data_IF_974034434740
#
_entry.id   IF_974034434740
#
_cell.length_a   1.000
_cell.length_b   1.000
_cell.length_c   1.000
_cell.angle_alpha   90.00
_cell.angle_beta   90.00
_cell.angle_gamma   90.00
#
_symmetry.space_group_name_H-M   'P 1'
#
loop_
_entity.id
_entity.type
_entity.pdbx_description
1 polymer ?
#
# COMPACT_ATOMS: atom_id res chain seq x y z
N UNK A 1 -5.86 17.60 -10.25
CA UNK A 1 -6.25 16.54 -11.51
C UNK A 1 -5.04 15.66 -11.44
N UNK A 2 -5.37 14.43 -11.68
CA UNK A 2 -4.76 12.94 -11.67
C UNK A 2 -3.71 13.19 -12.49
N UNK A 3 -3.83 12.97 -13.48
CA UNK A 3 -2.88 13.19 -14.77
C UNK A 3 -2.47 14.15 -15.46
N UNK A 4 -1.25 14.58 -14.88
CA UNK A 4 -0.44 15.92 -15.42
C UNK A 4 0.33 15.50 -16.52
N UNK A 5 -0.15 15.81 -17.55
CA UNK A 5 0.91 15.45 -18.89
C UNK A 5 2.66 16.12 -18.78
N UNK A 6 2.85 16.66 -18.14
CA UNK A 6 3.72 16.98 -17.57
C UNK A 6 4.87 15.70 -16.70
N UNK A 7 4.44 14.49 -16.41
CA UNK A 7 4.94 14.17 -15.13
C UNK A 7 5.65 13.11 -16.25
N UNK A 8 7.07 13.26 -16.03
CA UNK A 8 8.25 12.36 -16.88
C UNK A 8 7.59 11.29 -16.41
N UNK A 9 7.19 10.54 -15.54
CA UNK A 9 7.51 8.95 -14.94
C UNK A 9 6.42 8.17 -15.83
N UNK A 10 5.56 8.93 -16.76
CA UNK A 10 4.35 8.32 -17.32
C UNK A 10 4.88 8.91 -19.02
N UNK A 11 4.55 7.91 -19.91
CA UNK A 11 4.76 8.29 -21.48
C UNK A 11 3.21 8.26 -21.62
N UNK A 12 2.74 9.28 -22.63
CA UNK A 12 1.59 9.30 -22.82
C UNK A 12 1.35 8.98 -24.42
N UNK A 13 0.30 8.06 -24.44
CA UNK A 13 0.08 8.10 -26.33
C UNK A 13 -1.67 7.47 -26.36
N UNK A 14 -2.16 7.78 -27.32
CA UNK A 14 -2.96 7.43 -28.19
C UNK A 14 -3.29 5.89 -29.12
N UNK A 15 -1.93 5.12 -28.78
CA UNK A 15 -2.08 3.70 -29.18
C UNK A 15 -2.22 2.54 -28.25
N UNK A 16 -3.72 2.25 -28.93
CA UNK A 16 -4.35 0.85 -27.96
C UNK A 16 -3.48 0.10 -27.75
N UNK A 17 -2.70 -0.62 -29.04
CA UNK A 17 -1.57 -1.90 -29.66
C UNK A 17 -0.41 -1.11 -29.68
N UNK A 18 0.60 -0.78 -28.95
CA UNK A 18 1.98 -0.10 -29.01
C UNK A 18 2.84 -0.43 -30.30
N UNK A 19 2.99 0.46 -30.75
CA UNK A 19 3.73 0.08 -31.94
C UNK A 19 4.96 -0.23 -31.47
N UNK A 20 5.89 -0.74 -32.65
CA UNK A 20 7.51 -1.32 -31.98
C UNK A 20 8.66 0.47 -31.83
N UNK A 21 7.90 1.43 -32.30
CA UNK A 21 8.23 2.59 -32.34
C UNK A 21 8.31 3.29 -31.00
N UNK A 22 6.80 3.34 -30.63
CA UNK A 22 6.61 3.81 -29.17
C UNK A 22 7.09 2.79 -28.51
N UNK A 23 7.09 1.82 -28.21
CA UNK A 23 7.31 0.87 -26.97
C UNK A 23 9.05 1.13 -26.99
N UNK A 24 10.00 1.84 -27.87
CA UNK A 24 11.20 2.13 -27.43
C UNK A 24 11.51 3.40 -27.06
N UNK A 25 10.44 4.13 -27.99
CA UNK A 25 10.18 5.12 -26.71
C UNK A 25 9.51 5.54 -25.44
N UNK A 26 8.74 4.36 -25.33
CA UNK A 26 8.46 4.21 -23.89
C UNK A 26 9.55 3.83 -22.84
N UNK A 27 9.77 2.76 -23.48
CA UNK A 27 11.56 2.49 -22.52
C UNK A 27 12.10 3.50 -22.60
N UNK A 28 12.60 4.26 -23.41
CA UNK A 28 13.20 5.60 -23.28
C UNK A 28 13.23 6.55 -22.73
N UNK A 29 11.90 7.03 -22.48
CA UNK A 29 11.37 7.79 -21.50
C UNK A 29 11.76 7.36 -19.97
N UNK A 30 10.93 6.36 -19.57
CA UNK A 30 11.45 5.45 -18.22
C UNK A 30 12.71 5.35 -18.36
N UNK A 31 13.98 4.78 -19.02
CA UNK A 31 15.25 5.03 -18.72
C UNK A 31 15.84 6.26 -18.09
N UNK A 32 15.07 7.38 -18.96
CA UNK A 32 15.69 8.82 -19.11
C UNK A 32 15.30 9.11 -16.98
N UNK A 33 13.85 8.90 -17.22
CA UNK A 33 12.87 8.84 -16.03
C UNK A 33 13.64 8.79 -14.82
N UNK A 34 13.96 7.33 -14.91
CA UNK A 34 14.70 6.46 -13.97
C UNK A 34 16.31 7.28 -13.81
N UNK A 35 16.74 7.40 -14.58
CA UNK A 35 18.50 8.50 -14.57
C UNK A 35 18.68 9.54 -14.06
N UNK A 36 17.40 10.08 -14.51
CA UNK A 36 17.15 11.43 -13.60
C UNK A 36 17.16 11.80 -12.45
N UNK A 37 16.15 10.51 -12.08
CA UNK A 37 15.35 10.69 -10.64
C UNK A 37 16.79 9.78 -9.85
N UNK A 38 17.79 9.02 -10.13
CA UNK A 38 18.93 8.89 -9.22
C UNK A 38 20.10 9.62 -9.42
N UNK A 39 19.97 10.77 -10.32
CA UNK A 39 20.98 11.78 -10.20
C UNK A 39 20.27 12.71 -8.99
N UNK A 40 18.94 12.96 -9.37
CA UNK A 40 18.90 13.80 -8.22
C UNK A 40 17.86 12.99 -7.20
N UNK A 41 18.81 12.17 -6.37
CA UNK A 41 18.04 11.10 -5.40
C UNK A 41 17.19 11.95 -4.59
N UNK A 42 18.22 13.19 -4.13
CA UNK A 42 17.89 14.02 -2.57
C UNK A 42 16.85 14.76 -3.17
N UNK A 43 16.08 15.52 -3.86
CA UNK A 43 15.52 16.49 -4.31
C UNK A 43 14.34 15.63 -4.44
N UNK A 44 14.59 14.62 -5.43
CA UNK A 44 13.75 13.98 -5.44
C UNK A 44 12.97 13.46 -4.21
N UNK A 45 13.39 12.88 -2.80
CA UNK A 45 12.93 12.43 -1.45
C UNK A 45 11.87 13.90 -1.26
N UNK A 46 12.89 14.93 -1.40
CA UNK A 46 12.48 16.54 -0.65
C UNK A 46 10.87 16.61 -1.76
N UNK A 47 10.75 16.54 -3.01
CA UNK A 47 9.65 16.83 -3.24
C UNK A 47 8.80 15.48 -3.86
N UNK A 48 9.07 14.35 -3.22
CA UNK A 48 8.03 13.40 -2.42
C UNK A 48 7.25 13.54 -1.16
N UNK A 49 8.16 14.27 -0.04
CA UNK A 49 7.96 14.79 0.71
C UNK A 49 6.89 16.15 1.05
N UNK A 50 6.72 16.86 -0.22
CA UNK A 50 5.93 17.59 -0.26
C UNK A 50 4.28 17.02 -1.03
N UNK A 51 3.09 17.69 -0.58
CA UNK A 51 1.92 17.86 -1.40
C UNK A 51 1.89 18.79 -2.45
N UNK A 52 0.97 18.61 -3.17
CA UNK A 52 0.35 20.03 -4.81
C UNK A 52 0.87 20.84 -4.17
N UNK A 53 1.02 21.26 -2.96
CA UNK A 53 0.86 22.98 -2.46
C UNK A 53 2.19 22.88 -2.15
N UNK A 54 3.24 22.16 -2.23
CA UNK A 54 4.22 22.28 -1.81
C UNK A 54 4.96 22.40 -0.24
N UNK A 55 3.79 21.90 0.56
CA UNK A 55 3.47 21.40 1.88
C UNK A 55 3.99 20.06 2.28
N UNK A 56 4.63 19.98 3.51
CA UNK A 56 5.62 18.92 4.40
C UNK A 56 4.30 18.11 4.28
N UNK A 57 3.75 16.48 3.70
CA UNK A 57 2.93 15.84 4.15
C UNK A 57 3.04 15.06 5.19
N UNK A 58 2.37 15.28 6.46
CA UNK A 58 2.62 14.82 7.64
C UNK A 58 2.87 13.67 7.66
N UNK A 59 1.54 13.06 6.78
CA UNK A 59 1.00 11.62 7.14
C UNK A 59 2.40 11.10 6.51
N UNK A 60 3.34 11.50 5.43
CA UNK A 60 4.81 10.78 5.14
C UNK A 60 5.76 10.53 5.77
N UNK A 61 6.23 11.87 6.62
CA UNK A 61 6.98 11.83 7.33
C UNK A 61 6.79 11.07 9.13
N UNK A 62 5.57 10.88 9.27
CA UNK A 62 5.25 9.68 10.23
C UNK A 62 5.56 8.56 9.56
N UNK A 63 5.16 8.16 8.43
CA UNK A 63 5.64 7.03 7.09
C UNK A 63 7.10 6.89 7.11
N UNK A 64 7.52 7.71 7.05
CA UNK A 64 9.10 7.17 7.23
C UNK A 64 9.73 7.16 8.60
N UNK A 65 9.43 8.19 9.50
CA UNK A 65 9.79 8.06 11.04
C UNK A 65 9.04 6.27 11.49
N UNK A 66 7.99 6.07 11.03
CA UNK A 66 7.08 4.71 11.65
C UNK A 66 8.40 3.66 10.66
N UNK A 67 9.11 3.83 9.28
CA UNK A 67 9.73 2.48 8.91
C UNK A 67 11.17 2.84 9.53
N UNK A 68 11.56 3.69 9.99
CA UNK A 68 12.94 3.61 10.75
C UNK A 68 13.22 2.99 11.90
N UNK A 69 12.14 3.53 12.67
CA UNK A 69 11.78 2.72 13.96
C UNK A 69 11.32 1.53 13.81
N UNK A 70 10.72 0.68 12.91
CA UNK A 70 10.58 -0.54 12.99
C UNK A 70 11.63 -1.37 12.74
N UNK A 71 12.73 -0.65 11.56
CA UNK A 71 13.70 -1.21 11.18
C UNK A 71 15.18 -1.41 12.28
N UNK A 72 15.08 -0.21 13.18
CA UNK A 72 15.59 -0.57 14.44
C UNK A 72 15.11 -1.00 15.41
N UNK A 73 13.93 -1.11 15.69
CA UNK A 73 12.96 -2.20 16.41
C UNK A 73 13.01 -4.01 16.37
N UNK A 74 13.39 -3.88 14.90
CA UNK A 74 13.37 -5.86 14.41
C UNK A 74 15.44 -5.76 14.89
N UNK A 75 16.01 -4.96 14.48
CA UNK A 75 17.82 -5.18 15.37
C UNK A 75 17.85 -5.09 16.62
N UNK A 76 17.12 -4.50 17.17
CA UNK A 76 16.90 -4.35 18.93
C UNK A 76 16.24 -5.96 19.29
N UNK A 77 15.13 -6.15 18.42
CA UNK A 77 14.83 -7.51 18.77
C UNK A 77 15.57 -8.50 18.34
N UNK A 78 15.93 -8.82 17.26
CA UNK A 78 17.61 -9.98 16.97
C UNK A 78 18.42 -9.96 18.20
N UNK A 79 19.28 -8.73 18.43
CA UNK A 79 19.96 -8.51 19.63
C UNK A 79 19.82 -8.82 20.92
N UNK A 80 18.40 -8.94 21.27
CA UNK A 80 17.85 -9.23 22.28
C UNK A 80 17.81 -10.45 22.19
N UNK A 81 17.34 -11.32 21.59
CA UNK A 81 17.47 -12.82 20.89
C UNK A 81 19.01 -13.22 21.25
N UNK A 82 19.60 -12.87 20.46
CA UNK A 82 21.00 -13.31 20.78
C UNK A 82 22.05 -13.09 22.23
N UNK A 83 21.40 -12.25 22.95
CA UNK A 83 21.39 -11.86 24.54
C UNK A 83 20.56 -12.75 25.58
N UNK A 84 19.85 -13.42 24.68
CA UNK A 84 18.67 -13.90 25.56
C UNK A 84 17.86 -13.30 26.54
N UNK A 85 17.78 -12.03 25.85
CA UNK A 85 16.49 -10.80 26.77
C UNK A 85 15.70 -10.88 26.11
N UNK A 86 14.93 -12.06 26.41
CA UNK A 86 13.35 -12.48 26.16
C UNK A 86 12.52 -11.59 26.29
N UNK A 87 12.70 -10.93 27.52
CA UNK A 87 11.73 -10.40 28.39
C UNK A 87 11.40 -8.68 27.42
N UNK A 88 13.05 -8.55 27.42
CA UNK A 88 12.77 -7.00 26.55
C UNK A 88 12.50 -7.03 24.95
N UNK A 89 12.58 -7.86 24.09
CA UNK A 89 12.28 -8.37 23.18
C UNK A 89 10.31 -8.03 22.99
N UNK A 90 9.81 -8.86 24.28
CA UNK A 90 8.42 -8.84 23.90
C UNK A 90 7.67 -7.49 24.25
N UNK A 91 8.50 -7.02 24.70
CA UNK A 91 8.15 -5.03 24.88
C UNK A 91 8.33 -4.17 23.64
N UNK A 92 9.39 -4.59 22.79
CA UNK A 92 9.66 -3.77 21.94
C UNK A 92 8.98 -4.32 20.71
N UNK A 93 8.09 -5.80 20.80
CA UNK A 93 7.18 -6.09 20.17
C UNK A 93 5.99 -5.72 20.46
N UNK A 94 5.88 -5.21 21.81
CA UNK A 94 4.15 -4.72 21.91
C UNK A 94 4.34 -3.41 21.39
N UNK A 95 5.89 -2.33 22.00
CA UNK A 95 5.54 -0.57 21.43
C UNK A 95 5.53 -0.83 19.89
N UNK A 96 6.26 -1.44 18.84
CA UNK A 96 6.13 -1.19 17.73
C UNK A 96 4.49 -1.47 16.82
N UNK A 97 3.65 -2.72 17.46
CA UNK A 97 2.93 -2.89 16.78
C UNK A 97 1.93 -2.06 17.46
N UNK A 98 1.41 -2.07 18.95
CA UNK A 98 0.97 -0.35 19.49
C UNK A 98 1.18 1.12 18.70
N UNK A 99 2.41 0.95 18.11
CA UNK A 99 2.37 2.39 17.23
C UNK A 99 1.85 2.44 16.09
N UNK A 100 2.15 1.00 15.42
CA UNK A 100 1.23 0.61 14.11
C UNK A 100 -0.41 1.12 14.31
N UNK A 101 -0.40 0.48 15.53
CA UNK A 101 -2.17 0.34 15.67
C UNK A 101 -2.51 1.80 16.21
N UNK A 102 -1.93 2.53 16.70
CA UNK A 102 -2.54 4.05 16.62
C UNK A 102 -2.33 5.01 15.36
N UNK A 103 -1.23 4.68 14.68
CA UNK A 103 -1.15 5.33 13.43
C UNK A 103 -2.25 4.85 12.86
N UNK A 104 -2.90 3.77 12.18
CA UNK A 104 -3.69 3.15 11.77
C UNK A 104 -4.86 3.62 12.35
N UNK A 105 -5.51 3.59 13.47
CA UNK A 105 -6.34 4.42 14.36
C UNK A 105 -6.49 5.80 13.56
N UNK A 106 -5.57 6.52 14.22
CA UNK A 106 -5.64 7.78 14.09
C UNK A 106 -5.30 8.72 12.80
N UNK A 107 -4.91 7.80 11.94
CA UNK A 107 -4.81 8.19 10.75
C UNK A 107 -5.88 8.49 9.92
N UNK A 108 -5.75 10.15 9.21
CA UNK A 108 -7.30 11.26 9.29
C UNK A 108 -7.47 9.80 7.25
N UNK A 109 -8.50 10.24 6.99
CA UNK A 109 -8.98 10.41 5.84
C UNK A 109 -8.17 10.94 4.91
N UNK A 110 -6.91 10.45 4.57
CA UNK A 110 -6.09 11.01 3.51
C UNK A 110 -6.26 10.81 2.19
N UNK A 111 -5.70 11.74 1.56
CA UNK A 111 -6.14 11.73 -0.33
C UNK A 111 -4.35 11.08 -0.33
N UNK A 112 -4.52 9.65 -0.18
CA UNK A 112 -3.47 8.54 -0.71
C UNK A 112 -3.48 8.87 -2.37
N UNK A 113 -1.94 8.89 -2.91
CA UNK A 113 -2.10 8.96 -4.13
C UNK A 113 -2.29 7.42 -4.92
N UNK A 114 -2.50 6.51 -4.08
CA UNK A 114 -2.96 5.02 -4.24
C UNK A 114 -4.13 4.36 -3.31
N UNK A 115 -4.81 3.30 -4.32
CA UNK A 115 -5.32 2.82 -3.97
C UNK A 115 -5.81 2.80 -2.35
N UNK A 116 -7.13 3.11 -2.03
CA UNK A 116 -7.48 3.56 -0.71
C UNK A 116 -8.38 2.44 -0.49
N UNK A 117 -7.98 1.94 0.92
CA UNK A 117 -9.10 0.81 1.56
C UNK A 117 -9.92 2.21 2.95
N UNK A 118 -11.33 2.26 2.85
CA UNK A 118 -12.10 2.63 3.61
C UNK A 118 -11.77 2.99 4.83
N UNK A 119 -12.06 4.40 5.55
CA UNK A 119 -11.26 4.46 6.92
C UNK A 119 -11.81 3.89 7.88
N UNK A 120 -12.96 2.80 8.07
CA UNK A 120 -13.64 1.88 8.64
C UNK A 120 -12.71 0.89 9.11
N UNK A 121 -12.13 0.32 7.56
CA UNK A 121 -11.21 -0.95 7.74
C UNK A 121 -9.89 -0.20 8.54
N UNK A 122 -9.49 1.01 8.24
CA UNK A 122 -8.21 1.07 8.61
C UNK A 122 -8.19 1.39 10.32
N UNK A 123 -9.55 2.05 10.94
CA UNK A 123 -9.85 1.95 12.15
C UNK A 123 -9.85 0.84 12.74
N UNK A 124 -10.63 -0.74 12.34
CA UNK A 124 -10.86 -1.71 12.52
C UNK A 124 -9.29 -2.33 12.71
N UNK A 125 -8.55 -2.61 11.80
CA UNK A 125 -7.16 -2.80 11.61
C UNK A 125 -6.47 -1.94 12.76
N UNK A 126 -5.89 -1.03 12.80
CA UNK A 126 -5.51 -0.55 13.92
C UNK A 126 -5.78 -0.73 15.84
N UNK A 127 -7.51 -0.61 15.55
CA UNK A 127 -7.69 -1.53 17.05
C UNK A 127 -7.76 -2.79 17.13
N UNK A 128 -7.55 -3.73 16.02
CA UNK A 128 -6.80 -4.76 16.06
C UNK A 128 -5.33 -5.05 16.81
N UNK A 129 -4.25 -4.43 16.58
CA UNK A 129 -3.20 -4.03 16.34
C UNK A 129 -2.81 -3.80 17.69
N UNK A 130 -3.93 -2.66 18.46
CA UNK A 130 -3.88 -2.14 19.78
C UNK A 130 -3.95 -3.53 20.73
N UNK A 131 -5.16 -4.02 20.52
CA UNK A 131 -5.38 -5.10 21.16
C UNK A 131 -4.52 -6.35 21.51
N UNK A 132 -3.85 -6.48 19.84
CA UNK A 132 -2.80 -7.74 20.26
C UNK A 132 -1.52 -7.30 20.82
N UNK A 133 -1.36 -5.65 20.61
CA UNK A 133 -0.01 -5.22 21.70
C UNK A 133 -0.27 -5.54 23.29
N UNK A 134 -2.20 -5.02 23.72
CA UNK A 134 -2.14 -5.30 25.23
C UNK A 134 -2.41 -6.79 25.29
N UNK A 135 -3.04 -7.91 24.56
CA UNK A 135 -2.96 -9.14 24.61
C UNK A 135 -0.84 -9.74 25.02
N UNK A 136 0.16 -9.46 24.22
CA UNK A 136 1.48 -9.77 24.18
C UNK A 136 1.85 -8.47 25.48
N UNK A 137 1.71 -7.58 25.71
CA UNK A 137 1.88 -6.96 27.12
C UNK A 137 1.22 -7.89 28.38
N UNK A 138 0.02 -8.47 28.30
CA UNK A 138 -0.34 -9.46 29.35
C UNK A 138 0.41 -10.42 29.89
N UNK A 139 0.83 -10.65 28.65
CA UNK A 139 1.53 -12.48 28.52
C UNK A 139 2.49 -12.26 29.35
N UNK A 140 3.32 -11.14 29.08
CA UNK A 140 4.39 -11.15 29.32
C UNK A 140 4.19 -10.94 31.01
N UNK A 141 3.81 -10.08 31.79
CA UNK A 141 3.43 -9.62 33.36
C UNK A 141 2.57 -10.71 33.96
N UNK A 142 2.35 -11.99 32.88
CA UNK A 142 1.60 -13.60 33.87
C UNK A 142 2.99 -14.01 34.12
N UNK A 143 3.53 -14.07 32.91
CA UNK A 143 4.50 -15.15 32.68
C UNK A 143 6.02 -14.99 33.34
N UNK A 144 6.21 -15.65 34.66
CA UNK A 144 7.33 -15.35 35.40
C UNK A 144 8.51 -15.98 34.85
N UNK A 145 8.72 -16.47 34.17
CA UNK A 145 9.71 -17.59 33.42
C UNK A 145 9.73 -16.86 32.00
N UNK A 146 10.86 -16.09 31.72
CA UNK A 146 10.87 -14.92 30.85
C UNK A 146 12.37 -16.74 29.75
N UNK A 147 12.66 -17.37 30.45
CA UNK A 147 13.27 -18.57 29.70
C UNK A 147 12.64 -19.78 28.90
N UNK A 148 11.88 -19.68 29.63
CA UNK A 148 10.79 -20.83 28.94
C UNK A 148 10.36 -20.61 27.32
N UNK A 149 10.63 -21.69 26.31
CA UNK A 149 10.44 -21.61 25.23
C UNK A 149 8.74 -21.62 25.18
N UNK A 150 7.94 -22.01 25.86
CA UNK A 150 6.42 -21.36 26.08
C UNK A 150 6.12 -20.10 26.13
N UNK A 151 6.74 -19.35 26.34
CA UNK A 151 6.67 -18.14 26.49
C UNK A 151 7.21 -16.98 25.46
N UNK A 152 8.09 -17.76 24.45
CA UNK A 152 8.50 -16.79 23.03
C UNK A 152 7.34 -17.79 22.44
N UNK A 153 6.84 -19.14 22.98
CA UNK A 153 6.02 -19.69 21.89
C UNK A 153 4.26 -18.77 21.84
N UNK A 154 4.33 -18.60 22.95
CA UNK A 154 2.74 -17.35 23.17
C UNK A 154 3.32 -16.38 22.84
N UNK A 155 4.27 -15.37 23.01
CA UNK A 155 4.44 -14.38 22.33
C UNK A 155 4.40 -14.17 20.86
N UNK A 156 4.82 -15.10 20.07
CA UNK A 156 4.95 -15.83 18.48
C UNK A 156 3.30 -15.92 18.10
N UNK A 157 2.68 -16.27 18.66
CA UNK A 157 1.31 -16.92 18.50
C UNK A 157 0.14 -16.02 18.55
N UNK A 158 0.42 -15.11 19.72
CA UNK A 158 -0.26 -13.67 19.79
C UNK A 158 -0.03 -12.94 18.61
N UNK A 159 1.21 -12.58 18.61
CA UNK A 159 1.71 -12.04 17.31
C UNK A 159 1.16 -12.18 16.00
N UNK A 160 1.15 -13.79 15.55
CA UNK A 160 0.72 -14.27 14.12
C UNK A 160 -1.15 -14.73 14.24
N UNK A 161 -1.87 -14.44 15.47
CA UNK A 161 -3.17 -14.08 15.29
C UNK A 161 -3.43 -12.87 15.03
N UNK A 162 -2.82 -11.69 15.74
CA UNK A 162 -3.11 -10.13 15.54
C UNK A 162 -2.91 -10.17 13.71
N UNK A 163 -1.80 -10.64 13.73
CA UNK A 163 -1.54 -9.62 12.15
C UNK A 163 -2.17 -10.51 11.09
N UNK A 164 -2.86 -12.02 11.52
CA UNK A 164 -3.87 -12.56 10.59
C UNK A 164 -5.38 -11.97 10.77
N UNK A 165 -5.95 -11.78 11.93
CA UNK A 165 -7.13 -10.67 12.13
C UNK A 165 -6.65 -9.48 11.39
N UNK A 166 -5.42 -8.63 11.32
CA UNK A 166 -5.39 -7.79 10.55
C UNK A 166 -5.43 -7.71 9.00
N UNK A 167 -5.00 -8.35 8.39
CA UNK A 167 -4.83 -9.09 7.37
C UNK A 167 -6.03 -9.35 6.41
N UNK A 168 -7.04 -10.12 7.80
CA UNK A 168 -8.33 -10.50 7.15
C UNK A 168 -9.13 -8.83 6.69
N UNK A 169 -9.25 -7.73 7.67
CA UNK A 169 -9.78 -7.02 7.51
C UNK A 169 -9.47 -6.03 6.39
N UNK A 170 -7.85 -5.85 5.96
CA UNK A 170 -7.18 -5.64 4.92
C UNK A 170 -8.29 -6.44 3.60
N UNK A 171 -8.39 -7.15 3.40
CA UNK A 171 -8.83 -8.18 2.38
C UNK A 171 -10.26 -7.86 2.23
N UNK A 172 -11.28 -8.04 3.76
CA UNK A 172 -12.87 -7.21 3.44
C UNK A 172 -12.45 -5.61 3.03
N UNK A 173 -11.63 -4.88 3.18
CA UNK A 173 -11.49 -3.48 2.91
C UNK A 173 -11.32 -3.44 1.33
N UNK A 174 -10.41 -4.27 0.72
CA UNK A 174 -9.93 -3.83 -0.52
C UNK A 174 -11.52 -4.56 -1.62
N UNK A 175 -11.95 -5.68 -0.91
CA UNK A 175 -12.92 -6.39 -1.32
C UNK A 175 -13.78 -5.35 -1.70
N UNK A 176 -14.44 -4.33 -0.56
CA UNK A 176 -15.81 -3.39 -0.38
C UNK A 176 -15.28 -2.34 -0.80
N UNK A 177 -13.99 -1.96 -1.34
CA UNK A 177 -13.41 -0.46 -1.70
C UNK A 177 -14.33 -0.12 -2.91
N UNK A 178 -14.87 -0.72 -3.72
CA UNK A 178 -15.61 -0.40 -4.89
C UNK A 178 -16.71 -0.13 -4.61
N UNK A 179 -17.09 -0.19 -3.21
CA UNK A 179 -18.74 -0.04 -2.85
C UNK A 179 -18.13 1.31 -1.69
N UNK A 180 -17.40 1.28 -1.31
CA UNK A 180 -17.01 2.02 0.03
C UNK A 180 -16.03 3.26 -0.21
N UNK A 181 -15.68 3.39 -1.08
CA UNK A 181 -14.52 4.33 -1.30
C UNK A 181 -14.96 4.89 -2.86
N UNK A 182 -15.38 4.31 -3.77
CA UNK A 182 -15.36 4.49 -5.11
C UNK A 182 -16.96 4.31 -5.38
N UNK A 183 -17.83 5.20 -4.99
CA UNK A 183 -18.97 4.72 -4.91
C UNK A 183 -20.03 5.81 -6.38
N UNK A 184 -19.58 6.64 -6.89
CA UNK A 184 -20.13 7.33 -8.05
C UNK A 184 -19.76 6.68 -9.35
N UNK A 185 -20.70 6.49 -9.96
CA UNK A 185 -20.52 6.27 -11.13
C UNK A 185 -20.58 7.47 -12.54
N UNK A 186 -19.95 7.58 -13.01
CA UNK A 186 -19.75 8.71 -14.05
C UNK A 186 -19.45 8.18 -15.47
N UNK A 187 -19.97 9.10 -16.56
CA UNK A 187 -19.55 9.12 -18.17
C UNK A 187 -18.08 9.50 -18.28
N UNK A 188 -17.21 8.87 -19.17
CA UNK A 188 -15.92 9.37 -18.94
C UNK A 188 -15.68 8.91 -20.67
N UNK A 189 -15.25 10.05 -20.96
CA UNK A 189 -13.98 9.35 -22.48
C UNK A 189 -13.05 9.42 -22.16
N UNK A 190 -12.18 7.88 -23.06
CA UNK A 190 -10.93 8.12 -23.03
C UNK A 190 -10.17 9.08 -23.66
N UNK A 191 -9.19 9.24 -23.16
CA UNK A 191 -8.24 10.50 -24.09
C UNK A 191 -7.30 9.78 -24.51
N UNK A 192 -6.76 8.57 -23.96
CA UNK A 192 -5.13 7.97 -24.32
C UNK A 192 -5.34 6.98 -23.52
N UNK A 193 -3.36 6.35 -23.10
CA UNK A 193 -2.88 5.58 -22.03
C UNK A 193 -1.54 6.13 -21.82
N UNK A 194 -1.57 6.58 -20.45
CA UNK A 194 -0.60 6.28 -19.59
C UNK A 194 0.44 5.63 -19.10
N UNK A 195 1.50 5.07 -19.70
CA UNK A 195 2.46 3.78 -19.77
C UNK A 195 3.60 4.07 -18.84
N UNK A 196 4.07 3.26 -18.30
CA UNK A 196 5.31 3.26 -17.37
C UNK A 196 5.59 1.67 -17.07
N UNK A 197 6.81 1.28 -16.63
CA UNK A 197 7.63 0.24 -16.47
C UNK A 197 7.77 0.23 -14.68
N UNK A 198 7.69 -0.82 -13.96
CA UNK A 198 8.18 -1.48 -12.87
C UNK A 198 9.06 -2.21 -12.67
N UNK A 199 10.05 -1.78 -12.21
CA UNK A 199 11.37 -3.34 -11.46
C UNK A 199 10.28 -4.44 -10.84
N UNK A 200 10.69 -5.76 -11.99
CA UNK A 200 10.06 -6.96 -11.33
C UNK A 200 11.51 -7.48 -10.70
N UNK A 201 12.09 -7.50 -11.01
CA UNK A 201 13.48 -8.01 -10.40
C UNK A 201 14.55 -7.09 -11.08
N UNK A 202 15.99 -7.44 -10.46
CA UNK A 202 17.25 -6.72 -11.01
C UNK A 202 17.33 -6.38 -12.59
N UNK A 203 16.69 -7.66 -13.58
CA UNK A 203 16.62 -7.80 -14.63
C UNK A 203 15.76 -7.55 -15.60
N UNK A 204 14.20 -7.60 -14.79
CA UNK A 204 13.24 -7.39 -15.70
C UNK A 204 12.69 -6.70 -15.13
N UNK A 205 11.52 -5.92 -16.01
CA UNK A 205 10.79 -4.64 -15.56
C UNK A 205 9.46 -5.28 -16.29
N UNK A 206 8.23 -5.10 -15.93
CA UNK A 206 6.88 -5.24 -16.29
C UNK A 206 6.48 -3.95 -16.60
N UNK A 207 5.90 -3.54 -17.57
CA UNK A 207 5.45 -3.14 -18.42
C UNK A 207 3.33 -2.66 -17.26
N UNK A 208 3.13 -1.60 -17.41
CA UNK A 208 2.33 -0.78 -16.33
C UNK A 208 1.82 -0.11 -17.66
N UNK A 209 0.06 -0.03 -17.32
CA UNK A 209 -0.64 1.01 -18.64
C UNK A 209 -1.89 0.78 -17.88
N UNK A 210 -2.46 2.42 -17.78
CA UNK A 210 -3.95 2.69 -17.62
C UNK A 210 -4.26 3.54 -18.62
N UNK A 211 -5.80 3.36 -18.85
CA UNK A 211 -6.16 4.17 -19.92
C UNK A 211 -6.35 5.66 -19.09
N UNK A 212 -6.80 7.03 -19.43
CA UNK A 212 -6.45 8.35 -19.25
C UNK A 212 -8.02 8.59 -19.75
N UNK A 213 -8.76 9.11 -18.27
CA UNK A 213 -10.02 9.13 -19.06
C UNK A 213 -10.72 11.00 -18.51
N UNK A 214 -11.11 11.65 -19.33
CA UNK A 214 -11.54 12.89 -19.42
C UNK A 214 -13.12 12.87 -19.11
N UNK A 215 -13.71 13.06 -17.92
CA UNK A 215 -15.15 13.47 -17.19
C UNK A 215 -15.51 14.96 -16.23
N UNK A 216 -16.48 15.04 -16.31
CA UNK A 216 -16.80 16.01 -15.11
C UNK A 216 -17.48 15.32 -14.05
N UNK A 217 -17.66 16.19 -13.20
CA UNK A 217 -18.49 15.77 -12.02
C UNK A 217 -18.39 17.13 -10.93
N UNK A 218 -19.50 17.12 -10.70
CA UNK A 218 -19.96 18.39 -10.11
C UNK A 218 -19.36 19.99 -10.68
N UNK A 219 -19.69 20.26 -11.85
CA UNK A 219 -19.33 21.04 -13.22
C UNK A 219 -17.74 21.50 -13.16
N UNK A 220 -16.81 20.71 -12.67
CA UNK A 220 -15.21 20.21 -12.89
C UNK A 220 -15.39 19.48 -13.79
N UNK A 221 -14.19 19.72 -14.14
CA UNK A 221 -13.67 18.86 -15.44
C UNK A 221 -12.75 18.35 -15.04
N UNK A 222 -12.19 17.09 -15.00
CA UNK A 222 -11.02 15.64 -14.61
C UNK A 222 -10.60 15.43 -15.78
N UNK A 223 -9.32 14.92 -14.96
CA UNK A 223 -8.14 14.05 -15.93
C UNK A 223 -7.48 13.24 -15.35
N UNK A 224 -8.07 11.66 -15.19
CA UNK A 224 -7.46 10.91 -14.40
C UNK A 224 -7.09 9.32 -15.08
N UNK A 225 -6.13 8.81 -14.30
CA UNK A 225 -5.83 7.20 -15.02
C UNK A 225 -6.46 6.53 -13.59
N UNK A 226 -6.81 5.52 -13.62
CA UNK A 226 -6.66 4.48 -12.59
C UNK A 226 -5.73 4.47 -11.75
N UNK A 227 -6.26 4.23 -10.65
CA UNK A 227 -5.40 4.16 -9.21
C UNK A 227 -4.62 3.00 -9.15
N UNK A 228 -4.98 2.00 -9.92
CA UNK A 228 -4.26 0.60 -10.27
C UNK A 228 -3.99 0.64 -11.48
N UNK A 229 -2.94 0.71 -12.54
CA UNK A 229 -2.42 0.14 -13.63
C UNK A 229 -2.42 -1.17 -13.51
N UNK A 230 -3.09 -1.63 -15.16
CA UNK A 230 -2.93 -2.72 -15.55
C UNK A 230 -1.63 -3.65 -15.77
N UNK A 231 -1.47 -4.29 -15.57
CA UNK A 231 -0.35 -5.24 -16.52
C UNK A 231 0.02 -5.33 -17.95
N UNK A 232 1.12 -4.98 -18.30
CA UNK A 232 1.09 -5.40 -19.89
C UNK A 232 0.81 -3.91 -20.86
N UNK A 233 0.98 -4.32 -22.27
CA UNK A 233 1.37 -3.10 -23.15
C UNK A 233 0.51 -2.31 -24.13
N UNK A 234 -1.00 -3.24 -23.80
CA UNK A 234 -2.31 -2.86 -24.43
C UNK A 234 -2.98 -2.41 -23.80
N UNK A 235 -3.75 -1.48 -24.27
CA UNK A 235 -5.11 -0.98 -23.64
C UNK A 235 -6.28 -1.78 -24.11
N UNK A 236 -7.20 -1.60 -23.21
CA UNK A 236 -8.25 -2.47 -23.17
C UNK A 236 -9.41 -1.76 -24.22
N UNK A 237 -9.91 -0.69 -23.80
CA UNK A 237 -10.73 0.70 -24.02
C UNK A 237 -9.96 1.39 -25.58
N UNK A 238 -10.91 1.47 -26.43
CA UNK A 238 -10.28 2.20 -27.77
C UNK A 238 -10.30 4.17 -27.12
N UNK A 239 -9.39 4.42 -27.75
CA UNK A 239 -9.23 6.19 -27.63
C UNK A 239 -10.49 6.63 -27.89
N UNK A 240 -11.01 7.74 -27.57
CA UNK A 240 -12.49 8.16 -28.03
C UNK A 240 -14.00 8.03 -27.71
N UNK A 241 -13.61 6.26 -27.14
CA UNK A 241 -14.75 5.89 -26.68
C UNK A 241 -15.36 6.29 -25.05
N UNK A 242 -16.08 6.09 -25.05
CA UNK A 242 -16.82 6.55 -24.31
C UNK A 242 -17.48 5.62 -23.05
N UNK A 243 -17.02 5.25 -21.64
CA UNK A 243 -17.49 4.28 -20.85
C UNK A 243 -17.64 4.77 -19.35
N UNK A 244 -18.58 3.88 -18.55
CA UNK A 244 -18.96 4.22 -17.47
C UNK A 244 -17.77 4.21 -16.37
N UNK A 245 -17.15 4.84 -15.39
CA UNK A 245 -16.17 4.94 -14.54
C UNK A 245 -16.68 4.76 -12.55
N UNK A 246 -15.93 4.22 -11.86
CA UNK A 246 -16.55 4.33 -10.45
C UNK A 246 -15.32 5.21 -10.54
N UNK A 247 -15.50 6.54 -9.29
CA UNK A 247 -15.03 7.54 -8.82
C UNK A 247 -15.15 7.60 -7.13
N UNK A 248 -14.38 8.03 -6.42
CA UNK A 248 -14.27 8.55 -5.26
C UNK A 248 -15.04 10.07 -5.04
N UNK A 249 -16.40 10.40 -4.55
CA UNK A 249 -17.04 11.78 -4.40
C UNK A 249 -15.79 12.55 -4.06
N UNK A 250 -15.33 12.34 -2.30
CA UNK A 250 -14.73 12.82 -1.41
C UNK A 250 -13.43 13.26 -2.15
N UNK A 251 -13.09 12.49 -3.54
CA UNK A 251 -11.47 12.51 -4.42
C UNK A 251 -11.59 11.98 -5.37
N UNK A 252 -12.65 12.72 -6.50
CA UNK A 252 -13.32 12.64 -7.84
C UNK A 252 -11.72 12.33 -8.68
N UNK A 253 -10.67 12.22 -8.40
CA UNK A 253 -9.47 12.58 -8.74
C UNK A 253 -9.16 11.00 -8.80
N UNK A 254 -9.75 9.95 -8.10
CA UNK A 254 -9.36 8.64 -7.87
C UNK A 254 -10.63 7.50 -8.88
N UNK A 255 -9.97 7.05 -9.54
CA UNK A 255 -10.51 6.08 -10.61
C UNK A 255 -10.67 4.78 -10.21
N UNK A 256 -11.77 3.92 -9.89
CA UNK A 256 -11.33 2.14 -9.27
C UNK A 256 -10.87 1.63 -10.52
N UNK A 257 -9.91 0.70 -10.46
CA UNK A 257 -9.27 -0.11 -11.79
C UNK A 257 -9.95 -1.54 -11.48
N UNK A 258 -9.99 -2.31 -12.07
CA UNK A 258 -10.69 -3.74 -12.38
C UNK A 258 -9.48 -4.91 -11.47
N UNK A 259 -8.70 -4.07 -10.82
CA UNK A 259 -7.14 -4.88 -10.85
C UNK A 259 -7.77 -6.04 -9.30
N UNK A 260 -8.04 -7.05 -9.44
CA UNK A 260 -7.53 -8.76 -8.89
C UNK A 260 -6.14 -8.31 -8.09
N UNK A 261 -5.44 -7.40 -8.49
CA UNK A 261 -3.52 -8.24 -8.04
C UNK A 261 -3.32 -7.48 -6.67
N UNK A 262 -4.24 -6.67 -6.22
CA UNK A 262 -4.25 -5.88 -4.64
C UNK A 262 -4.54 -7.18 -3.70
N UNK A 263 -5.48 -7.80 -3.91
CA UNK A 263 -6.17 -9.25 -2.99
C UNK A 263 -4.51 -10.25 -2.78
N UNK A 264 -3.50 -10.56 -3.71
CA UNK A 264 -2.68 -11.66 -3.73
C UNK A 264 -1.62 -11.73 -2.30
N UNK A 265 -1.07 -9.98 -2.12
CA UNK A 265 -0.54 -10.19 -1.01
C UNK A 265 -1.04 -10.49 0.18
N UNK A 266 -2.24 -9.65 0.31
CA UNK A 266 -2.72 -9.66 2.07
C UNK A 266 -3.53 -10.67 1.92
N UNK A 267 -3.99 -11.51 1.09
CA UNK A 267 -4.39 -13.15 0.91
C UNK A 267 -3.39 -13.91 1.45
N UNK A 268 -2.00 -13.86 0.82
CA UNK A 268 -1.04 -14.42 1.10
C UNK A 268 -0.37 -14.15 2.28
N UNK A 269 -0.37 -13.04 2.90
CA UNK A 269 0.23 -12.86 4.78
C UNK A 269 -0.81 -13.17 5.55
N UNK A 270 -2.30 -13.73 5.16
CA UNK A 270 -3.06 -14.03 6.03
C UNK A 270 -2.98 -15.50 5.77
N UNK A 271 -3.00 -16.25 4.92
CA UNK A 271 -3.08 -17.93 4.66
C UNK A 271 -1.50 -18.09 5.43
N UNK A 272 -0.41 -16.97 5.30
CA UNK A 272 1.01 -17.60 5.87
C UNK A 272 0.78 -17.60 7.58
N UNK A 273 0.28 -16.13 8.20
CA UNK A 273 0.15 -15.92 9.76
C UNK A 273 -0.87 -17.01 10.06
N UNK A 274 -1.95 -17.06 9.45
CA UNK A 274 -2.99 -18.57 10.14
C UNK A 274 -2.35 -19.73 10.24
N UNK A 275 -1.50 -20.22 9.26
CA UNK A 275 -0.90 -21.30 9.43
C UNK A 275 0.53 -21.21 10.39
N UNK A 276 0.98 -20.63 10.68
CA UNK A 276 1.80 -20.24 12.16
C UNK A 276 1.13 -20.06 13.15
N UNK A 277 0.09 -19.08 13.05
CA UNK A 277 -0.94 -19.37 14.14
C UNK A 277 -1.11 -20.94 14.47
N UNK A 278 -1.43 -21.66 13.83
CA UNK A 278 -2.22 -23.02 14.17
C UNK A 278 -1.16 -23.74 14.06
N UNK A 279 0.31 -23.95 14.02
CA UNK A 279 1.76 -24.58 13.76
C UNK A 279 1.65 -24.00 15.94
N UNK A 280 2.10 -23.03 16.19
CA UNK A 280 2.77 -22.63 17.25
C UNK A 280 1.36 -22.76 18.44
N UNK A 281 -0.43 -22.94 17.90
CA UNK A 281 -0.88 -23.36 18.95
C UNK A 281 -0.95 -24.68 19.03
N UNK A 282 -0.20 -25.74 18.32
CA UNK A 282 -0.27 -27.51 18.55
C UNK A 282 0.95 -27.60 19.10
N UNK A 283 2.13 -26.68 19.10
CA UNK A 283 3.28 -26.11 20.05
C UNK A 283 3.12 -25.85 21.56
N UNK A 284 1.90 -25.36 21.74
CA UNK A 284 1.23 -25.13 23.44
C UNK A 284 1.00 -26.16 23.90
N UNK A 285 -0.05 -26.76 22.84
CA UNK A 285 -1.04 -28.32 23.31
C UNK A 285 0.51 -29.57 23.69
#
# INVERSE_FOLDING_TARGET
MKYDPNDRKFFFNEEKILSSESAVACRKNYDSWQKDTINNLPGVIVDYLKDEDGRLQGSMVLGSFGTVCVFVGIIAIVMCFIVKRYDIAAWIICAIIAFFGAVLFAQPATRAKAFEEGVFSRRIQGLILLIGAIIIAVLRLISSDPLALRFVISILFALSVTLFLSMIIKCIGYKNAGNSVYREEVDAKVIGYIRTYEHYDEMSVISKISPVFEYYFEGNKYQSYLDIMDTGDNGKLDVGSSCKIKISPDDPEKVMGDSKNFMDGPVVFTVLCFVAAVILLVMML
#
